data_IF_159161024098
#
_entry.id   IF_159161024098
#
_cell.length_a   1.000
_cell.length_b   1.000
_cell.length_c   1.000
_cell.angle_alpha   90.00
_cell.angle_beta   90.00
_cell.angle_gamma   90.00
#
_symmetry.space_group_name_H-M   'P 1'
#
loop_
_entity.id
_entity.type
_entity.pdbx_description
1 polymer ?
#
# COMPACT_ATOMS: atom_id res chain seq x y z
N UNK A 1 -21.06 19.69 -27.53
CA UNK A 1 -21.46 18.74 -26.48
C UNK A 1 -20.32 18.73 -25.58
N UNK A 2 -20.67 18.84 -24.22
CA UNK A 2 -19.93 18.68 -23.26
C UNK A 2 -19.45 17.46 -22.81
N UNK A 3 -18.30 16.89 -23.04
CA UNK A 3 -17.79 15.68 -22.99
C UNK A 3 -17.95 15.53 -21.41
N UNK A 4 -18.58 14.72 -20.67
CA UNK A 4 -18.67 14.11 -19.77
C UNK A 4 -17.17 13.49 -19.26
N UNK A 5 -16.27 14.19 -18.74
CA UNK A 5 -15.17 13.69 -18.39
C UNK A 5 -15.25 12.68 -17.64
N UNK A 6 -14.95 11.59 -17.22
CA UNK A 6 -15.74 10.26 -16.70
C UNK A 6 -14.93 10.59 -15.54
N UNK A 7 -15.17 9.76 -14.35
CA UNK A 7 -14.80 9.56 -13.09
C UNK A 7 -13.08 9.77 -12.94
N UNK A 8 -12.56 10.81 -12.74
CA UNK A 8 -10.86 10.29 -12.53
C UNK A 8 -10.80 9.79 -11.81
N UNK A 9 -10.47 8.37 -11.84
CA UNK A 9 -9.57 7.36 -11.33
C UNK A 9 -8.77 8.02 -10.20
N UNK A 10 -7.76 8.93 -10.66
CA UNK A 10 -7.02 9.19 -9.89
C UNK A 10 -7.54 10.04 -9.00
N UNK A 11 -8.52 10.84 -8.95
CA UNK A 11 -9.10 11.20 -8.19
C UNK A 11 -9.97 10.94 -6.94
N UNK A 12 -10.58 9.63 -7.93
CA UNK A 12 -11.50 8.55 -6.70
C UNK A 12 -10.49 7.77 -5.88
N UNK A 13 -9.33 8.16 -5.91
CA UNK A 13 -8.51 6.89 -5.63
C UNK A 13 -8.26 7.56 -4.14
N UNK A 14 -8.02 9.52 -4.04
CA UNK A 14 -7.90 10.15 -2.93
C UNK A 14 -9.08 10.18 -1.80
N UNK A 15 -10.64 10.02 -2.56
CA UNK A 15 -11.10 9.98 -1.87
C UNK A 15 -11.45 8.51 -0.73
N UNK A 16 -11.24 7.65 -1.66
CA UNK A 16 -10.88 6.18 -1.05
C UNK A 16 -10.21 6.24 0.09
N UNK A 17 -9.10 6.95 -0.09
CA UNK A 17 -7.97 6.99 1.09
C UNK A 17 -8.36 7.80 2.30
N UNK A 18 -9.33 8.98 1.89
CA UNK A 18 -9.44 9.65 2.76
C UNK A 18 -11.15 9.51 4.03
N UNK A 19 -11.95 8.25 2.56
CA UNK A 19 -12.81 7.54 3.40
C UNK A 19 -12.14 6.07 4.33
N UNK A 20 -11.17 5.62 3.94
CA UNK A 20 -10.48 4.26 4.75
C UNK A 20 -9.99 5.00 5.99
N UNK A 21 -9.03 5.98 5.44
CA UNK A 21 -8.26 6.21 7.05
C UNK A 21 -8.97 6.37 8.18
N UNK A 22 -10.33 6.58 8.52
CA UNK A 22 -10.99 6.43 9.86
C UNK A 22 -10.94 5.06 10.20
N UNK A 23 -11.50 4.20 9.13
CA UNK A 23 -11.41 2.72 9.13
C UNK A 23 -10.38 2.03 9.68
N UNK A 24 -9.23 2.36 8.89
CA UNK A 24 -7.81 2.07 9.54
C UNK A 24 -7.55 2.21 11.01
N UNK A 25 -7.32 3.39 11.58
CA UNK A 25 -7.41 3.59 12.50
C UNK A 25 -7.86 3.29 13.90
N UNK A 26 -9.04 3.03 13.72
CA UNK A 26 -9.93 2.53 14.27
C UNK A 26 -9.94 0.71 14.80
N UNK A 27 -9.55 0.55 13.39
CA UNK A 27 -9.18 -1.36 13.18
C UNK A 27 -7.78 -1.36 14.22
N UNK A 28 -6.92 -0.24 13.50
CA UNK A 28 -5.51 -0.52 14.43
C UNK A 28 -5.57 -0.66 15.74
N UNK A 29 -6.30 0.85 16.15
CA UNK A 29 -6.30 0.70 17.62
C UNK A 29 -7.16 -0.59 18.61
N UNK A 30 -8.51 -0.95 18.35
CA UNK A 30 -9.07 -2.17 18.37
C UNK A 30 -8.19 -3.20 18.50
N UNK A 31 -7.36 -3.56 17.18
CA UNK A 31 -6.85 -4.93 17.51
C UNK A 31 -5.58 -4.87 18.30
N UNK A 32 -5.06 -3.49 18.52
CA UNK A 32 -3.96 -3.36 19.40
C UNK A 32 -4.56 -3.23 21.09
N UNK A 33 -6.06 -3.31 21.36
CA UNK A 33 -6.64 -2.83 22.85
C UNK A 33 -7.00 -5.07 23.04
N UNK A 34 -7.08 -5.50 21.79
CA UNK A 34 -7.44 -6.81 22.52
C UNK A 34 -6.20 -7.67 22.98
N UNK A 35 -4.90 -7.23 23.06
CA UNK A 35 -4.03 -7.38 23.86
C UNK A 35 -4.54 -7.25 25.31
N UNK A 36 -4.07 -8.41 26.52
CA UNK A 36 -4.86 -7.97 27.85
C UNK A 36 -3.88 -7.89 28.63
N UNK A 37 -2.33 -7.75 27.67
CA UNK A 37 -1.25 -6.90 28.26
C UNK A 37 -1.14 -5.48 27.24
N UNK A 38 -1.83 -4.96 27.37
CA UNK A 38 -2.62 -3.73 25.94
C UNK A 38 -1.18 -3.21 26.21
N UNK A 39 -0.25 -2.37 26.08
CA UNK A 39 0.80 -1.17 25.44
C UNK A 39 0.38 0.51 25.81
N UNK A 40 -1.12 0.46 24.78
CA UNK A 40 -1.61 1.41 25.03
C UNK A 40 -2.55 2.15 26.30
N UNK A 41 -1.81 1.31 27.20
CA UNK A 41 -2.67 1.82 28.40
C UNK A 41 -1.63 3.10 29.28
N UNK A 42 -2.66 4.14 28.81
CA UNK A 42 -2.27 5.52 29.60
C UNK A 42 -2.10 5.71 31.06
N UNK A 43 -1.18 4.50 31.78
CA UNK A 43 -1.19 4.62 32.99
C UNK A 43 -1.03 6.26 34.17
N UNK A 44 -1.00 7.65 33.26
CA UNK A 44 -0.93 8.61 33.50
C UNK A 44 -2.22 9.02 33.95
N UNK A 45 -3.09 8.60 32.81
CA UNK A 45 -4.38 9.37 32.82
C UNK A 45 -4.83 8.30 34.09
N UNK A 46 -5.19 6.68 33.42
CA UNK A 46 -5.56 5.64 34.75
C UNK A 46 -5.40 6.02 35.83
N UNK A 47 -4.25 6.36 36.78
CA UNK A 47 -4.00 6.77 37.71
C UNK A 47 -4.79 8.11 38.26
N UNK A 48 -4.68 9.10 37.78
CA UNK A 48 -5.68 10.59 37.83
C UNK A 48 -6.96 10.23 37.24
N UNK A 49 -7.50 10.12 36.52
CA UNK A 49 -9.15 9.94 35.76
C UNK A 49 -9.97 8.95 35.97
N UNK A 50 -8.90 7.51 36.48
CA UNK A 50 -10.05 6.31 36.16
C UNK A 50 -9.74 5.27 34.73
N UNK A 51 -9.53 4.39 34.95
CA UNK A 51 -10.16 3.23 33.56
C UNK A 51 -10.88 3.15 32.91
N UNK A 52 -11.87 4.29 32.68
CA UNK A 52 -12.65 4.28 32.09
C UNK A 52 -12.77 5.57 31.05
N UNK A 53 -11.97 6.27 31.83
CA UNK A 53 -11.44 7.79 31.11
C UNK A 53 -10.59 7.18 30.30
N UNK A 54 -9.22 6.53 30.54
CA UNK A 54 -8.52 5.59 29.79
C UNK A 54 -8.70 5.04 28.44
N UNK A 55 -9.68 4.31 28.82
CA UNK A 55 -10.46 3.17 27.83
C UNK A 55 -11.07 4.23 26.64
N UNK A 56 -11.21 5.20 27.13
CA UNK A 56 -12.71 6.32 26.48
C UNK A 56 -11.19 6.75 25.55
N UNK A 57 -10.52 7.69 26.14
CA UNK A 57 -9.32 8.10 25.37
C UNK A 57 -8.32 7.45 24.24
N UNK A 58 -7.94 6.17 24.97
CA UNK A 58 -7.23 4.88 23.56
C UNK A 58 -8.62 4.48 22.87
N UNK A 59 -8.85 4.43 22.73
CA UNK A 59 -10.36 4.14 21.91
C UNK A 59 -11.24 4.48 20.92
N UNK A 60 -10.91 5.35 21.36
CA UNK A 60 -11.86 6.79 20.75
C UNK A 60 -10.94 8.24 20.24
N UNK A 61 -10.50 8.61 21.36
CA UNK A 61 -9.79 10.28 21.26
C UNK A 61 -8.47 9.88 19.92
N UNK A 62 -7.15 9.39 20.26
CA UNK A 62 -6.31 8.14 20.31
C UNK A 62 -6.55 8.29 18.60
N UNK A 63 -7.39 7.54 18.22
CA UNK A 63 -7.86 7.10 16.61
C UNK A 63 -8.35 8.38 15.94
N UNK A 64 -9.32 9.25 16.63
CA UNK A 64 -9.79 10.48 16.40
C UNK A 64 -8.73 11.26 15.82
N UNK A 65 -7.14 12.01 16.95
CA UNK A 65 -5.59 12.57 16.87
C UNK A 65 -5.10 12.33 15.46
N UNK A 66 -5.09 10.76 15.46
CA UNK A 66 -4.46 10.23 14.25
C UNK A 66 -5.00 10.49 12.70
N UNK A 67 -6.22 10.13 12.80
CA UNK A 67 -7.44 10.34 11.91
C UNK A 67 -7.39 11.97 11.34
N UNK A 68 -7.58 12.85 12.11
CA UNK A 68 -7.47 14.14 11.73
C UNK A 68 -6.39 14.56 11.52
N UNK A 69 -4.79 14.04 11.66
CA UNK A 69 -3.46 14.66 11.05
C UNK A 69 -3.49 13.59 9.67
N UNK A 70 -3.99 12.94 9.39
CA UNK A 70 -3.80 12.22 8.16
C UNK A 70 -5.11 12.53 6.85
N UNK A 71 -5.78 13.24 7.45
CA UNK A 71 -7.03 14.32 6.87
C UNK A 71 -6.44 15.30 6.25
N UNK A 72 -5.69 16.22 7.82
CA UNK A 72 -5.04 17.44 6.72
C UNK A 72 -4.14 16.98 5.74
N UNK A 73 -3.25 15.85 6.06
CA UNK A 73 -2.29 15.62 4.54
C UNK A 73 -2.73 15.30 3.45
N UNK A 74 -4.07 14.88 3.87
CA UNK A 74 -4.49 13.91 2.21
C UNK A 74 -5.11 15.47 1.79
N UNK A 75 -5.84 16.18 2.39
CA UNK A 75 -6.71 17.33 1.84
C UNK A 75 -5.53 18.20 1.34
N UNK A 76 -4.11 18.64 2.25
CA UNK A 76 -3.30 19.79 1.83
C UNK A 76 -2.69 19.41 0.61
N UNK A 77 -2.11 17.62 0.11
CA UNK A 77 -1.45 17.23 -0.78
C UNK A 77 -2.61 16.83 -1.91
N UNK A 78 -3.73 16.73 -1.73
CA UNK A 78 -4.56 16.09 -2.07
C UNK A 78 -4.97 16.08 -4.06
N UNK A 79 -3.94 17.35 -4.71
CA UNK A 79 -3.61 17.46 -6.09
C UNK A 79 -2.27 16.74 -6.45
N UNK A 80 -1.14 17.04 -5.34
CA UNK A 80 -0.17 16.04 -5.77
C UNK A 80 -0.58 14.61 -5.53
N UNK A 81 -1.43 14.15 -4.56
CA UNK A 81 -1.37 12.35 -4.41
C UNK A 81 -2.11 11.99 -6.04
N UNK A 82 -3.14 12.88 -6.40
CA UNK A 82 -4.23 12.00 -7.64
C UNK A 82 -3.06 12.33 -9.19
N UNK A 83 -1.86 13.44 -8.81
CA UNK A 83 -1.25 13.72 -10.02
C UNK A 83 0.01 12.37 -9.90
N UNK A 84 0.33 12.08 -8.47
CA UNK A 84 1.70 11.20 -8.56
C UNK A 84 1.22 9.60 -9.42
N UNK A 85 -0.02 9.61 -9.02
CA UNK A 85 -0.65 8.23 -10.22
C UNK A 85 -0.37 8.27 -11.51
N UNK A 86 -0.75 9.63 -11.78
CA UNK A 86 -0.51 10.44 -13.71
C UNK A 86 1.22 9.78 -13.34
N UNK A 87 1.95 10.24 -12.74
CA UNK A 87 3.17 10.58 -12.88
C UNK A 87 3.74 9.20 -12.87
N UNK A 88 3.21 8.12 -11.87
CA UNK A 88 3.41 7.04 -12.14
C UNK A 88 3.53 6.33 -13.33
N UNK A 89 2.63 6.47 -13.79
CA UNK A 89 1.96 5.88 -15.05
C UNK A 89 2.98 6.74 -16.29
N UNK A 90 3.41 7.96 -15.97
CA UNK A 90 4.47 8.32 -17.24
C UNK A 90 5.69 7.64 -16.63
N UNK A 91 6.19 7.71 -16.18
CA UNK A 91 7.87 7.77 -15.55
C UNK A 91 7.96 5.89 -15.26
N UNK A 92 7.03 5.09 -14.72
CA UNK A 92 7.11 3.76 -14.97
C UNK A 92 7.37 3.20 -16.56
N UNK A 93 7.83 3.51 -17.23
CA UNK A 93 8.35 2.86 -18.35
C UNK A 93 9.20 1.80 -18.29
N UNK A 94 9.73 1.64 -17.30
CA UNK A 94 10.31 0.27 -15.92
C UNK A 94 9.93 -0.31 -16.05
N UNK A 95 8.47 -0.53 -15.34
CA UNK A 95 7.24 -1.26 -14.93
C UNK A 95 6.05 -1.24 -15.96
N UNK A 96 5.80 -1.92 -16.03
CA UNK A 96 4.52 -1.57 -16.73
C UNK A 96 3.40 -1.52 -15.59
N UNK A 97 2.17 -0.78 -16.39
CA UNK A 97 1.24 -0.43 -15.32
C UNK A 97 0.32 -1.17 -14.51
N UNK A 98 0.55 -3.01 -15.39
CA UNK A 98 0.00 -4.23 -14.75
C UNK A 98 0.63 -4.19 -13.23
N UNK A 99 1.70 -4.33 -13.20
CA UNK A 99 2.31 -4.65 -12.11
C UNK A 99 2.55 -3.63 -10.81
N UNK A 100 2.09 -2.39 -11.59
CA UNK A 100 1.67 -1.38 -10.46
C UNK A 100 0.69 -1.99 -9.15
N UNK A 101 0.08 -2.23 -9.73
CA UNK A 101 -1.06 -3.18 -8.85
C UNK A 101 -0.54 -4.10 -7.76
N UNK A 102 0.38 -5.14 -8.37
CA UNK A 102 0.64 -6.36 -7.61
C UNK A 102 1.83 -5.40 -6.51
N UNK A 103 3.10 -4.34 -6.86
CA UNK A 103 3.35 -3.32 -6.22
C UNK A 103 2.72 -2.61 -5.14
N UNK A 104 2.08 -2.42 -6.05
CA UNK A 104 1.01 -1.25 -5.04
C UNK A 104 0.31 -1.71 -3.46
N UNK A 105 -0.11 -2.87 -4.10
CA UNK A 105 -0.71 -3.54 -2.99
C UNK A 105 0.02 -3.94 -1.98
N UNK A 106 1.28 -4.56 -2.01
CA UNK A 106 2.43 -5.05 -1.05
C UNK A 106 2.89 -3.31 -0.62
N UNK A 107 3.13 -2.62 -1.18
CA UNK A 107 3.01 -1.37 -0.63
C UNK A 107 2.30 -0.79 0.31
N UNK A 108 0.93 -0.80 0.42
CA UNK A 108 0.00 -0.44 1.07
C UNK A 108 -0.14 -1.05 2.45
N UNK A 109 0.06 -2.76 2.30
CA UNK A 109 0.33 -3.65 2.99
C UNK A 109 1.53 -3.07 4.14
N UNK A 110 2.34 -2.56 3.41
CA UNK A 110 3.53 -2.42 4.11
C UNK A 110 3.85 -1.09 4.79
N UNK A 111 3.35 -0.02 4.27
CA UNK A 111 2.62 1.35 4.57
C UNK A 111 2.02 1.17 6.21
N UNK A 112 0.99 0.47 5.89
CA UNK A 112 -0.56 0.21 7.14
C UNK A 112 0.07 -0.16 8.02
N UNK A 113 0.82 -1.30 7.59
CA UNK A 113 1.55 -2.07 8.90
C UNK A 113 2.85 -1.78 9.54
N UNK A 114 3.97 -0.98 8.53
CA UNK A 114 5.41 -1.05 9.14
C UNK A 114 5.66 0.43 9.20
N UNK A 115 4.86 1.85 8.82
CA UNK A 115 4.99 2.74 8.51
C UNK A 115 4.15 3.75 9.22
N UNK A 116 3.01 3.42 9.12
CA UNK A 116 1.87 4.65 9.19
C UNK A 116 1.96 4.59 11.01
N UNK A 117 1.64 3.32 11.50
CA UNK A 117 1.42 3.19 13.38
C UNK A 117 2.56 3.90 14.00
N UNK A 118 3.99 3.80 13.31
CA UNK A 118 4.78 4.45 13.93
C UNK A 118 5.42 5.77 13.50
N UNK A 119 4.99 6.43 12.05
CA UNK A 119 4.85 7.94 11.59
C UNK A 119 4.09 9.00 12.70
N UNK A 120 2.96 8.01 12.87
CA UNK A 120 1.48 8.86 13.28
C UNK A 120 1.58 9.71 14.43
N UNK A 121 2.79 9.14 15.87
CA UNK A 121 2.60 9.78 16.77
C UNK A 121 3.41 11.05 16.24
N UNK A 122 4.28 10.80 15.99
CA UNK A 122 5.17 12.08 15.84
C UNK A 122 4.31 12.93 14.85
N UNK A 123 3.90 12.61 13.80
CA UNK A 123 3.04 13.42 12.87
C UNK A 123 1.82 14.35 13.84
N UNK A 124 1.29 13.82 14.28
CA UNK A 124 0.14 14.48 15.31
C UNK A 124 0.76 15.65 16.16
N UNK A 125 2.53 15.51 17.12
CA UNK A 125 2.54 16.59 17.30
C UNK A 125 2.88 17.70 16.53
N UNK A 126 3.65 17.58 15.32
CA UNK A 126 3.73 18.15 14.53
C UNK A 126 2.46 18.99 13.68
N UNK A 127 1.63 18.57 13.50
CA UNK A 127 0.21 18.84 12.91
C UNK A 127 -0.45 19.83 13.89
N UNK A 128 -0.55 19.10 15.04
CA UNK A 128 -1.01 19.85 16.47
C UNK A 128 -0.30 21.39 17.00
N UNK A 129 0.73 21.18 16.51
CA UNK A 129 2.10 22.05 16.75
C UNK A 129 1.79 23.50 15.62
N UNK A 130 1.50 22.82 14.24
CA UNK A 130 1.32 24.08 13.17
C UNK A 130 -0.44 24.43 13.62
N UNK A 131 -1.57 23.07 14.33
CA UNK A 131 -2.65 24.09 13.93
C UNK A 131 -2.50 25.18 15.28
N UNK A 132 -1.86 24.97 16.47
CA UNK A 132 -1.93 25.78 17.45
C UNK A 132 -1.27 27.32 16.86
N UNK A 133 -0.23 27.22 16.59
CA UNK A 133 0.29 28.21 15.47
C UNK A 133 -0.05 28.75 15.01
N UNK A 134 -1.03 28.30 13.77
CA UNK A 134 -2.23 29.20 13.08
C UNK A 134 -3.05 29.45 13.99
N UNK A 135 -3.85 28.48 14.79
CA UNK A 135 -4.61 29.80 15.90
C UNK A 135 -3.67 31.03 16.31
N UNK A 136 -2.69 31.06 17.24
CA UNK A 136 -2.23 32.33 17.72
C UNK A 136 -1.85 33.18 16.30
N UNK A 137 -1.09 32.76 15.11
CA UNK A 137 -1.24 33.72 14.20
C UNK A 137 -2.52 34.33 13.41
N UNK A 138 -3.50 33.83 13.35
CA UNK A 138 -4.30 34.52 12.91
C UNK A 138 -5.80 35.07 14.16
N UNK A 139 -5.01 35.21 15.28
CA UNK A 139 -5.94 35.73 16.54
C UNK A 139 -5.30 36.84 16.76
N UNK A 140 -5.96 38.31 15.86
CA UNK A 140 -5.91 39.83 16.12
C UNK A 140 -6.24 40.24 17.32
N UNK A 141 -7.01 39.27 18.06
CA UNK A 141 -6.88 39.60 19.87
C UNK A 141 -5.81 39.52 20.89
N UNK A 142 -4.79 38.51 20.66
CA UNK A 142 -3.47 38.22 20.84
C UNK A 142 -2.30 39.32 20.48
N UNK A 143 -2.42 39.60 19.19
CA UNK A 143 -1.79 40.49 18.43
C UNK A 143 -1.70 42.07 19.16
N UNK A 144 -2.89 42.24 19.17
CA UNK A 144 -3.06 43.84 20.01
C UNK A 144 -2.75 44.23 20.86
N UNK A 145 -2.37 43.17 21.82
CA UNK A 145 -1.95 43.44 23.11
C UNK A 145 -0.83 43.44 23.48
N UNK A 146 -0.25 42.91 24.88
CA UNK A 146 1.48 43.12 25.15
C UNK A 146 2.16 42.12 24.51
N UNK A 147 3.17 42.38 24.17
CA UNK A 147 4.28 40.91 24.19
C UNK A 147 4.24 39.79 25.38
N UNK A 148 3.55 40.28 26.59
CA UNK A 148 3.90 39.51 27.44
C UNK A 148 2.41 38.73 27.33
N UNK A 149 1.62 39.28 26.97
CA UNK A 149 -0.07 38.58 27.00
C UNK A 149 0.51 37.79 25.58
N UNK A 150 0.93 37.76 24.60
CA UNK A 150 1.19 37.36 23.44
C UNK A 150 1.81 35.90 23.74
N UNK A 151 2.68 36.26 24.67
CA UNK A 151 3.76 34.83 25.22
C UNK A 151 2.74 33.33 26.26
N UNK A 152 1.97 34.41 26.91
CA UNK A 152 1.32 34.00 27.82
C UNK A 152 -0.17 32.71 27.18
N UNK A 153 -0.75 33.55 26.27
CA UNK A 153 -1.74 33.08 25.33
C UNK A 153 -1.24 32.29 24.10
N UNK A 154 0.13 32.41 23.89
CA UNK A 154 0.74 30.84 22.89
C UNK A 154 0.88 29.68 23.69
N UNK A 155 1.58 30.26 25.20
CA UNK A 155 1.63 29.17 26.03
C UNK A 155 0.49 28.39 26.13
N UNK A 156 -0.79 28.66 26.93
CA UNK A 156 -2.19 28.42 26.83
C UNK A 156 -2.53 27.32 25.86
N UNK A 157 -2.78 28.51 24.46
CA UNK A 157 -2.67 27.35 23.29
C UNK A 157 -2.23 26.28 23.37
N UNK A 158 -0.52 26.28 23.05
CA UNK A 158 0.08 24.97 22.83
C UNK A 158 0.23 24.09 23.97
N UNK A 159 -0.18 24.76 25.42
CA UNK A 159 -0.04 23.43 26.15
C UNK A 159 -1.74 22.74 26.40
N UNK A 160 -2.98 23.47 26.07
CA UNK A 160 -3.88 22.78 25.71
C UNK A 160 -3.73 21.56 24.34
N UNK A 161 -3.31 22.39 23.22
CA UNK A 161 -3.41 21.26 22.12
C UNK A 161 -2.25 20.12 21.82
N UNK A 162 -1.36 20.57 22.45
CA UNK A 162 0.01 19.41 22.48
C UNK A 162 -0.03 18.65 23.46
N UNK A 163 -0.45 19.33 24.92
CA UNK A 163 -0.73 18.60 26.26
C UNK A 163 -0.92 16.53 25.54
N UNK A 164 -2.41 15.98 25.07
CA UNK A 164 -2.84 14.78 24.53
C UNK A 164 -1.68 14.06 23.99
N UNK A 165 -1.47 15.00 22.47
CA UNK A 165 -0.05 14.60 21.27
C UNK A 165 0.86 14.17 22.12
N UNK A 166 1.45 15.05 23.14
CA UNK A 166 2.75 14.50 23.41
C UNK A 166 2.61 13.37 24.63
N UNK A 167 1.20 13.23 24.95
CA UNK A 167 1.00 12.25 26.20
C UNK A 167 0.93 10.87 24.91
N UNK A 168 0.51 10.99 24.11
CA UNK A 168 0.55 10.07 22.87
C UNK A 168 1.60 9.45 22.99
N UNK A 169 2.48 10.28 22.36
CA UNK A 169 3.82 10.23 21.89
C UNK A 169 4.77 9.42 23.01
N UNK A 170 4.95 9.56 24.20
CA UNK A 170 5.68 9.73 24.91
C UNK A 170 4.91 8.26 24.96
N UNK A 171 3.77 8.04 25.80
CA UNK A 171 3.64 6.43 25.75
C UNK A 171 4.23 5.11 25.07
N UNK A 172 3.68 5.94 23.47
CA UNK A 172 4.15 5.08 22.18
C UNK A 172 5.60 4.92 22.34
N UNK A 173 6.43 6.08 22.70
CA UNK A 173 8.28 5.73 22.91
C UNK A 173 8.36 4.81 23.69
N UNK A 174 7.38 4.80 25.05
CA UNK A 174 8.22 3.80 26.31
C UNK A 174 8.09 2.54 25.66
N UNK A 175 6.65 2.27 25.01
CA UNK A 175 6.60 1.13 24.82
C UNK A 175 6.54 0.61 23.65
N UNK A 176 7.49 1.20 22.37
CA UNK A 176 7.78 0.75 21.01
C UNK A 176 8.18 -0.67 21.10
N UNK A 177 8.77 -1.24 21.63
CA UNK A 177 9.54 -2.91 21.94
C UNK A 177 7.88 -3.54 21.80
N UNK A 178 6.63 -3.50 22.67
CA UNK A 178 5.59 -3.82 23.01
C UNK A 178 4.90 -3.74 21.90
N UNK A 179 4.46 -2.69 21.16
CA UNK A 179 3.61 -1.90 20.16
C UNK A 179 4.30 -3.21 18.95
N UNK A 180 5.35 -2.86 18.53
CA UNK A 180 6.47 -3.40 17.44
C UNK A 180 6.10 -5.27 17.89
N UNK A 181 6.22 -5.63 18.76
CA UNK A 181 6.20 -7.59 18.96
C UNK A 181 4.75 -7.42 18.55
N UNK A 182 3.76 -6.56 18.72
CA UNK A 182 2.34 -6.70 18.83
C UNK A 182 1.66 -6.69 17.14
N UNK A 183 2.57 -5.55 16.57
CA UNK A 183 2.35 -5.48 15.21
C UNK A 183 2.93 -6.48 14.50
N UNK A 184 4.24 -6.99 14.87
CA UNK A 184 4.87 -7.99 14.06
C UNK A 184 3.88 -9.49 13.70
N UNK A 185 3.36 -9.66 15.67
CA UNK A 185 2.13 -10.75 15.55
C UNK A 185 1.21 -10.59 14.79
N UNK A 186 0.00 -9.21 14.88
CA UNK A 186 -0.99 -9.57 13.78
C UNK A 186 -0.29 -9.21 11.94
N UNK A 187 1.19 -8.83 11.49
CA UNK A 187 1.64 -9.46 10.53
C UNK A 187 1.88 -10.96 10.74
N UNK A 188 2.25 -11.60 11.44
CA UNK A 188 2.43 -13.31 11.33
C UNK A 188 1.33 -13.85 10.94
N UNK A 189 0.04 -13.21 11.37
CA UNK A 189 -0.78 -13.99 11.62
C UNK A 189 -1.79 -13.62 10.23
N UNK A 190 -1.58 -12.82 9.96
CA UNK A 190 -2.32 -12.46 8.42
C UNK A 190 -1.11 -11.90 7.19
N UNK A 191 -0.45 -12.55 7.17
CA UNK A 191 1.16 -12.62 6.19
C UNK A 191 0.51 -13.70 4.88
N UNK A 192 0.11 -14.69 5.61
CA UNK A 192 -0.14 -15.84 4.71
C UNK A 192 -1.56 -15.27 3.45
N UNK A 193 -2.35 -14.69 4.35
CA UNK A 193 -3.54 -14.30 3.41
C UNK A 193 -3.23 -13.31 2.62
N UNK A 194 -2.15 -12.47 3.16
CA UNK A 194 -1.77 -11.07 2.16
C UNK A 194 -0.86 -11.74 1.47
N UNK A 195 0.01 -12.64 1.23
CA UNK A 195 1.00 -13.31 0.55
C UNK A 195 0.10 -14.09 -0.78
N UNK A 196 -1.01 -14.78 -0.34
CA UNK A 196 -1.24 -15.56 -1.42
C UNK A 196 -2.32 -14.78 -2.07
N UNK A 197 -3.07 -13.52 -1.73
CA UNK A 197 -3.67 -12.57 -2.52
C UNK A 197 -2.71 -12.10 -3.72
N UNK A 198 -1.29 -11.63 -2.74
CA UNK A 198 -0.53 -10.98 -3.89
C UNK A 198 0.12 -11.95 -5.15
N UNK A 199 0.26 -13.18 -4.45
CA UNK A 199 -0.05 -14.17 -5.85
C UNK A 199 -1.00 -14.84 -6.69
N UNK A 200 -1.78 -14.22 -6.56
CA UNK A 200 -3.31 -14.54 -7.04
C UNK A 200 -3.70 -12.93 -7.94
N UNK A 201 -3.00 -11.92 -7.66
CA UNK A 201 -2.58 -11.03 -8.77
C UNK A 201 -1.69 -11.38 -9.88
N UNK A 202 -0.59 -11.51 -9.06
CA UNK A 202 0.21 -11.79 -10.12
C UNK A 202 0.26 -13.21 -10.74
N UNK A 203 -0.47 -14.45 -10.63
CA UNK A 203 -0.86 -14.96 -11.44
C UNK A 203 -1.91 -14.78 -12.89
N UNK A 204 -2.48 -13.64 -12.24
CA UNK A 204 -3.70 -12.96 -13.73
C UNK A 204 -2.88 -11.84 -14.55
N UNK A 205 -2.00 -11.31 -13.39
CA UNK A 205 -0.85 -10.68 -14.54
C UNK A 205 -0.24 -11.59 -15.47
N UNK A 206 0.51 -12.41 -14.60
CA UNK A 206 1.08 -13.41 -15.82
C UNK A 206 0.88 -14.23 -17.20
N UNK A 207 -0.62 -14.33 -16.82
CA UNK A 207 -1.25 -14.82 -18.36
C UNK A 207 -1.60 -13.41 -18.87
N UNK A 208 -1.92 -12.33 -18.71
CA UNK A 208 -2.49 -10.95 -19.19
C UNK A 208 -0.97 -10.58 -20.24
N UNK A 209 0.15 -11.21 -19.65
CA UNK A 209 1.75 -10.89 -19.92
C UNK A 209 1.97 -11.06 -20.81
N UNK A 210 1.99 -12.80 -21.21
CA UNK A 210 2.16 -13.85 -22.01
C UNK A 210 0.81 -13.06 -23.74
N UNK A 211 -0.46 -13.29 -23.10
CA UNK A 211 -0.97 -12.51 -24.40
C UNK A 211 -0.77 -11.46 -24.89
N UNK A 212 -0.21 -10.24 -24.19
CA UNK A 212 0.26 -9.33 -24.47
C UNK A 212 1.58 -9.33 -25.41
N UNK A 213 2.05 -10.33 -24.85
CA UNK A 213 3.26 -10.72 -25.47
C UNK A 213 3.07 -11.62 -26.84
N UNK A 214 2.48 -12.13 -26.63
CA UNK A 214 1.99 -13.01 -28.10
C UNK A 214 1.46 -11.58 -29.22
N UNK A 215 0.46 -10.56 -29.01
CA UNK A 215 0.15 -9.83 -29.81
C UNK A 215 1.66 -9.00 -29.88
N UNK A 216 2.36 -8.38 -29.34
CA UNK A 216 3.34 -7.64 -29.12
C UNK A 216 4.30 -8.19 -30.61
N UNK A 217 4.89 -9.69 -30.51
CA UNK A 217 5.29 -10.44 -31.18
C UNK A 217 4.72 -10.33 -32.59
N UNK A 218 3.51 -10.47 -32.82
CA UNK A 218 3.26 -10.64 -34.42
C UNK A 218 3.13 -9.24 -34.45
N UNK A 219 3.07 -8.58 -34.23
CA UNK A 219 2.72 -6.79 -34.41
C UNK A 219 4.21 -6.62 -35.06
N UNK A 220 5.33 -6.65 -34.39
CA UNK A 220 6.52 -6.93 -34.25
C UNK A 220 7.43 -7.84 -35.65
N UNK A 221 6.49 -8.65 -35.96
CA UNK A 221 6.51 -9.84 -36.95
C UNK A 221 6.36 -8.86 -38.52
N UNK A 222 5.14 -8.13 -38.53
CA UNK A 222 4.54 -7.59 -39.23
C UNK A 222 5.33 -6.12 -39.75
N UNK A 223 5.97 -5.52 -38.81
CA UNK A 223 6.50 -4.27 -38.92
C UNK A 223 7.91 -4.77 -40.10
N UNK A 224 8.33 -5.73 -39.72
CA UNK A 224 9.62 -6.41 -40.32
C UNK A 224 9.15 -7.04 -41.35
N UNK A 225 8.08 -7.68 -41.84
CA UNK A 225 7.61 -8.62 -43.08
C UNK A 225 7.05 -7.38 -43.71
N UNK A 226 6.13 -6.60 -43.76
CA UNK A 226 5.72 -5.28 -44.32
C UNK A 226 5.50 -3.92 -44.19
N UNK A 227 6.80 -3.89 -44.61
CA UNK A 227 7.42 -2.54 -44.71
C UNK A 227 7.84 -1.54 -43.44
N UNK A 228 7.55 -1.93 -42.77
CA UNK A 228 7.45 -0.92 -40.99
C UNK A 228 5.50 -0.75 -40.79
N UNK A 229 4.80 -1.20 -41.25
CA UNK A 229 3.61 -0.84 -41.19
C UNK A 229 3.00 -2.19 -39.95
N UNK A 230 2.71 -2.01 -38.98
CA UNK A 230 1.89 -2.98 -37.96
C UNK A 230 0.37 -2.80 -38.30
N UNK A 231 -0.05 -4.21 -38.73
CA UNK A 231 -1.51 -3.81 -39.12
C UNK A 231 -2.54 -4.51 -37.89
N UNK A 232 -2.00 -5.18 -36.50
CA UNK A 232 -2.21 -5.68 -35.77
C UNK A 232 -1.88 -5.06 -34.39
N UNK A 233 -2.95 -3.74 -34.27
CA UNK A 233 -2.63 -3.38 -33.08
C UNK A 233 -2.81 -4.04 -31.90
N UNK A 234 -2.16 -3.94 -30.15
CA UNK A 234 -2.42 -4.76 -29.01
C UNK A 234 -3.28 -4.27 -28.24
N UNK A 235 -4.09 -5.17 -28.44
CA UNK A 235 -5.63 -4.90 -28.00
C UNK A 235 -5.31 -4.83 -26.42
N UNK A 236 -5.06 -3.78 -25.51
CA UNK A 236 -4.68 -3.65 -24.39
C UNK A 236 -6.09 -3.74 -23.70
N UNK A 237 -7.18 -3.29 -23.63
CA UNK A 237 -8.10 -2.56 -22.93
C UNK A 237 -8.83 -4.41 -22.70
N UNK A 238 -9.36 -5.07 -23.85
CA UNK A 238 -9.51 -6.66 -23.83
C UNK A 238 -8.53 -7.29 -23.06
N UNK A 239 -6.69 -7.12 -22.74
CA UNK A 239 -6.15 -8.24 -22.14
C UNK A 239 -6.40 -7.32 -20.64
N UNK A 240 -6.71 -6.25 -20.59
CA UNK A 240 -7.33 -5.88 -19.09
C UNK A 240 -8.36 -6.34 -18.60
N UNK A 241 -9.39 -6.50 -19.81
CA UNK A 241 -10.52 -7.16 -19.14
C UNK A 241 -10.17 -8.94 -18.61
N UNK A 242 -9.76 -9.13 -19.76
CA UNK A 242 -9.10 -10.67 -19.12
C UNK A 242 -8.68 -11.07 -17.96
N UNK A 243 -7.50 -10.01 -17.51
CA UNK A 243 -6.35 -10.27 -16.35
C UNK A 243 -8.03 -10.20 -15.17
N UNK A 244 -8.65 -8.81 -15.46
CA UNK A 244 -9.74 -8.66 -14.40
C UNK A 244 -10.82 -10.12 -13.98
N UNK A 245 -11.15 -10.72 -15.68
CA UNK A 245 -11.56 -11.90 -15.01
C UNK A 245 -11.06 -13.12 -14.38
N UNK A 246 -9.60 -12.77 -15.03
CA UNK A 246 -9.22 -14.63 -14.30
C UNK A 246 -8.71 -13.99 -12.52
N UNK A 247 -8.08 -12.80 -12.55
CA UNK A 247 -8.27 -12.22 -11.02
C UNK A 247 -9.44 -12.53 -10.24
N UNK A 248 -10.57 -12.27 -10.69
CA UNK A 248 -12.13 -12.35 -10.12
C UNK A 248 -12.03 -14.47 -9.90
N UNK A 249 -11.78 -15.02 -11.20
CA UNK A 249 -11.78 -16.43 -10.81
C UNK A 249 -10.66 -16.95 -9.99
N UNK A 250 -9.91 -16.50 -10.32
CA UNK A 250 -8.52 -17.33 -9.28
C UNK A 250 -8.70 -16.77 -7.73
N UNK A 251 -9.46 -15.66 -7.79
CA UNK A 251 -9.88 -15.07 -5.62
C UNK A 251 -10.89 -16.03 -5.70
N UNK A 252 -11.68 -15.97 -6.31
CA UNK A 252 -12.96 -16.98 -6.06
C UNK A 252 -12.67 -19.05 -5.65
N UNK A 253 -11.65 -18.91 -6.70
CA UNK A 253 -11.11 -20.36 -5.99
C UNK A 253 -10.50 -20.37 -5.04
N UNK A 254 -9.55 -19.26 -5.10
CA UNK A 254 -9.06 -19.57 -3.38
C UNK A 254 -9.56 -19.17 -2.14
N UNK A 255 -10.21 -18.45 -2.05
CA UNK A 255 -11.81 -17.87 -1.20
C UNK A 255 -11.99 -19.64 -0.73
N UNK A 256 -12.32 -20.16 -1.62
CA UNK A 256 -13.32 -21.35 -1.02
C UNK A 256 -12.28 -22.66 -0.93
N UNK A 257 -10.44 -22.17 -1.34
CA UNK A 257 -10.04 -23.06 -0.89
C UNK A 257 -9.40 -22.78 0.44
N UNK A 258 -9.89 -21.54 1.16
CA UNK A 258 -9.31 -21.57 2.69
C UNK A 258 -9.85 -22.61 3.97
N UNK A 259 -10.87 -23.39 3.81
CA UNK A 259 -11.20 -24.25 4.63
C UNK A 259 -10.14 -25.72 4.76
N UNK A 260 -10.05 -25.73 5.85
CA UNK A 260 -8.69 -27.04 5.60
C UNK A 260 -9.59 -28.22 4.50
N UNK A 261 -10.58 -28.66 4.58
CA UNK A 261 -11.21 -29.78 3.70
C UNK A 261 -10.78 -29.78 2.47
N UNK A 262 -10.74 -28.35 1.65
CA UNK A 262 -11.21 -27.98 0.51
C UNK A 262 -9.65 -28.24 -0.19
N UNK A 263 -9.42 -30.00 0.08
CA UNK A 263 -7.93 -30.50 -0.21
C UNK A 263 -7.40 -30.24 -2.37
N UNK A 264 -9.36 -30.61 -3.02
CA UNK A 264 -9.01 -30.49 -4.32
C UNK A 264 -8.79 -28.77 -5.10
N UNK A 265 -9.30 -27.93 -4.46
CA UNK A 265 -9.41 -26.76 -4.57
C UNK A 265 -8.18 -26.27 -4.24
N UNK A 266 -7.43 -26.32 -3.33
CA UNK A 266 -5.96 -26.30 -2.76
C UNK A 266 -5.05 -26.66 -4.08
N UNK A 267 -5.13 -28.00 -4.54
CA UNK A 267 -4.33 -28.87 -5.74
C UNK A 267 -4.68 -27.51 -6.76
N UNK A 268 -5.86 -27.47 -7.37
CA UNK A 268 -5.82 -26.82 -8.54
C UNK A 268 -5.17 -25.14 -8.35
N UNK A 269 -5.30 -24.54 -7.14
CA UNK A 269 -4.37 -23.53 -6.77
C UNK A 269 -3.01 -23.51 -7.04
N UNK A 270 -2.62 -24.61 -6.75
CA UNK A 270 -1.40 -25.00 -7.02
C UNK A 270 -0.76 -25.08 -8.25
N UNK A 271 -1.66 -25.93 -9.01
CA UNK A 271 -1.48 -26.02 -10.54
C UNK A 271 -1.39 -24.93 -11.39
N UNK A 272 -1.95 -23.75 -10.92
CA UNK A 272 -3.00 -22.65 -11.83
C UNK A 272 -1.44 -21.80 -11.28
N UNK A 273 -0.46 -21.60 -9.79
CA UNK A 273 0.86 -21.27 -9.52
C UNK A 273 1.91 -21.77 -10.67
N UNK A 274 2.05 -23.16 -10.80
CA UNK A 274 2.93 -23.47 -10.96
C UNK A 274 2.99 -23.20 -13.28
N UNK A 275 1.83 -23.29 -13.33
CA UNK A 275 1.33 -23.11 -15.09
C UNK A 275 1.96 -21.48 -14.75
N UNK A 276 1.50 -20.39 -14.05
CA UNK A 276 1.95 -18.87 -14.15
C UNK A 276 3.00 -18.59 -14.12
N UNK A 277 3.83 -19.59 -13.01
CA UNK A 277 5.56 -19.53 -12.67
C UNK A 277 5.92 -20.10 -14.03
N UNK A 278 5.81 -21.00 -15.00
CA UNK A 278 6.70 -21.40 -15.72
C UNK A 278 6.11 -20.46 -17.06
N UNK A 279 4.32 -20.04 -17.23
CA UNK A 279 4.28 -18.92 -18.07
C UNK A 279 5.75 -17.51 -18.06
N UNK A 280 5.25 -17.09 -16.48
CA UNK A 280 6.37 -15.95 -16.40
C UNK A 280 7.54 -16.49 -16.61
N UNK A 281 8.37 -17.16 -16.36
CA UNK A 281 9.74 -17.83 -16.70
C UNK A 281 10.12 -17.30 -17.76
N UNK A 282 9.08 -18.11 -18.84
CA UNK A 282 9.62 -17.60 -20.76
C UNK A 282 9.43 -16.57 -20.97
N UNK A 283 8.24 -15.60 -20.66
CA UNK A 283 8.35 -14.38 -20.77
C UNK A 283 8.98 -13.69 -20.68
N UNK A 284 9.92 -13.50 -19.57
CA UNK A 284 11.11 -13.50 -18.45
C UNK A 284 12.28 -13.21 -19.60
N UNK A 285 12.60 -15.04 -19.59
CA UNK A 285 13.64 -15.12 -20.93
C UNK A 285 13.58 -14.59 -22.34
N UNK A 286 12.01 -14.78 -22.65
CA UNK A 286 12.06 -14.00 -23.83
C UNK A 286 12.42 -12.60 -24.22
N UNK A 287 11.89 -12.01 -23.10
CA UNK A 287 12.38 -10.18 -22.64
C UNK A 287 14.34 -10.13 -22.46
N UNK A 288 14.37 -11.24 -21.86
CA UNK A 288 16.16 -11.00 -21.40
C UNK A 288 16.61 -11.25 -22.96
N UNK A 289 16.62 -12.32 -23.73
CA UNK A 289 17.08 -12.67 -25.00
C UNK A 289 17.04 -11.60 -26.27
N UNK A 290 15.36 -11.18 -26.31
CA UNK A 290 15.13 -10.68 -27.60
C UNK A 290 15.67 -9.03 -27.25
N UNK A 291 16.41 -8.73 -26.27
CA UNK A 291 17.52 -7.66 -25.89
C UNK A 291 16.37 -6.60 -25.63
N UNK A 292 16.71 -5.57 -24.60
CA UNK A 292 16.59 -4.55 -24.06
C UNK A 292 16.83 -3.67 -25.47
N UNK A 293 16.59 -3.45 -26.76
CA UNK A 293 17.05 -2.64 -27.82
C UNK A 293 16.23 -2.76 -29.05
N UNK A 294 15.27 -1.79 -29.18
CA UNK A 294 15.04 -0.91 -30.51
C UNK A 294 13.70 -0.34 -30.50
N UNK A 295 14.03 0.63 -29.63
CA UNK A 295 13.02 1.76 -29.30
C UNK A 295 12.63 2.35 -27.90
N UNK A 296 12.26 3.77 -28.13
CA UNK A 296 12.55 4.11 -26.92
C UNK A 296 11.83 3.38 -25.44
N UNK A 297 11.07 2.47 -25.97
CA UNK A 297 10.35 1.55 -24.96
C UNK A 297 11.43 0.84 -24.18
N UNK A 298 12.19 0.80 -22.90
CA UNK A 298 12.57 -0.30 -22.31
C UNK A 298 11.51 -1.18 -21.91
N UNK A 299 11.92 -2.07 -22.58
CA UNK A 299 11.23 -3.25 -21.32
C UNK A 299 11.60 -4.06 -20.25
N UNK A 300 10.55 -3.80 -19.40
CA UNK A 300 10.84 -4.05 -17.80
C UNK A 300 11.38 -5.13 -17.65
N UNK A 301 12.52 -5.95 -17.26
CA UNK A 301 12.76 -6.84 -16.94
C UNK A 301 13.00 -7.11 -15.69
N UNK A 302 13.20 -6.04 -14.63
CA UNK A 302 13.23 -5.99 -13.56
C UNK A 302 11.48 -6.62 -12.56
N UNK A 303 10.70 -5.92 -13.22
CA UNK A 303 9.41 -6.55 -12.70
C UNK A 303 9.26 -7.59 -12.89
N UNK A 304 9.19 -8.58 -14.09
CA UNK A 304 9.43 -9.84 -14.25
C UNK A 304 10.00 -10.91 -13.17
N UNK A 305 11.52 -10.20 -13.50
CA UNK A 305 12.17 -11.03 -12.16
C UNK A 305 11.49 -11.35 -11.06
N UNK A 306 11.04 -9.70 -10.38
CA UNK A 306 10.42 -10.11 -9.06
C UNK A 306 9.06 -10.95 -8.74
N UNK A 307 8.48 -10.53 -9.91
CA UNK A 307 7.38 -11.55 -10.33
C UNK A 307 7.53 -12.87 -10.13
N UNK A 308 8.75 -13.84 -10.57
CA UNK A 308 8.96 -14.85 -10.73
C UNK A 308 9.69 -15.46 -9.51
N UNK A 309 10.57 -14.27 -8.82
CA UNK A 309 10.64 -14.79 -7.38
C UNK A 309 9.61 -14.95 -6.46
N UNK A 310 8.47 -14.03 -6.53
CA UNK A 310 7.28 -14.41 -6.11
C UNK A 310 6.44 -15.09 -6.06
N UNK A 311 6.38 -15.85 -7.28
CA UNK A 311 5.98 -17.12 -7.96
C UNK A 311 6.44 -18.24 -7.96
N UNK A 312 7.94 -18.39 -7.71
CA UNK A 312 9.11 -19.15 -7.45
C UNK A 312 8.62 -19.64 -6.10
N UNK A 313 8.82 -18.47 -4.86
CA UNK A 313 9.03 -19.29 -3.45
C UNK A 313 7.60 -19.13 -3.40
N UNK A 314 6.48 -19.21 -3.96
CA UNK A 314 5.38 -19.62 -3.78
C UNK A 314 5.57 -21.21 -4.24
N UNK A 315 5.40 -21.38 -5.40
CA UNK A 315 5.60 -22.93 -5.62
C UNK A 315 6.31 -23.72 -4.81
N UNK A 316 7.96 -22.98 -4.21
CA UNK A 316 8.59 -23.94 -2.93
C UNK A 316 8.00 -24.21 -2.06
N UNK A 317 6.96 -23.20 -1.61
CA UNK A 317 6.15 -23.00 -0.22
C UNK A 317 5.03 -24.31 -0.52
N UNK A 318 4.69 -24.60 -1.51
CA UNK A 318 3.47 -25.48 -2.31
C UNK A 318 3.77 -27.15 -2.03
N UNK A 319 5.74 -27.39 -2.59
CA UNK A 319 5.94 -28.32 -3.03
C UNK A 319 6.10 -28.92 -1.55
N UNK A 320 6.51 -29.19 -0.47
CA UNK A 320 5.96 -29.97 0.58
C UNK A 320 4.72 -30.73 0.86
N UNK A 321 3.52 -29.57 0.32
CA UNK A 321 2.25 -30.16 0.28
C UNK A 321 1.63 -31.18 -0.87
N UNK A 322 2.52 -31.74 -2.32
CA UNK A 322 2.80 -32.88 -2.55
C UNK A 322 3.62 -33.48 -2.59
N UNK A 323 4.45 -33.71 -1.63
CA UNK A 323 5.70 -34.84 -1.74
C UNK A 323 5.77 -35.54 -0.15
N UNK A 324 4.93 -34.54 0.57
CA UNK A 324 4.48 -35.13 1.63
C UNK A 324 5.96 -34.84 2.94
N UNK A 325 6.81 -34.52 2.94
CA UNK A 325 7.63 -34.31 3.82
C UNK A 325 8.60 -33.19 4.41
N UNK A 326 8.30 -31.97 4.19
CA UNK A 326 9.32 -30.55 4.71
C UNK A 326 8.32 -30.21 5.28
N UNK A 327 8.61 -29.17 6.49
CA UNK A 327 7.87 -27.86 7.10
C UNK A 327 7.94 -26.89 6.47
N UNK A 328 7.08 -26.24 6.12
CA UNK A 328 6.52 -25.07 5.77
C UNK A 328 7.78 -23.61 5.64
N UNK A 329 7.46 -23.00 4.25
CA UNK A 329 8.35 -22.15 4.16
C UNK A 329 8.20 -21.28 5.22
N UNK A 330 9.62 -20.67 5.55
CA UNK A 330 9.89 -19.36 6.97
C UNK A 330 9.02 -18.55 6.20
N UNK A 331 8.19 -18.09 7.68
CA UNK A 331 7.77 -16.16 7.45
C UNK A 331 8.30 -15.47 6.86
N UNK A 332 9.46 -15.68 7.63
CA UNK A 332 10.41 -14.54 7.47
C UNK A 332 10.63 -14.45 6.26
N UNK A 333 10.54 -15.61 5.39
CA UNK A 333 11.53 -15.14 3.59
C UNK A 333 9.88 -14.44 3.20
N UNK A 334 8.61 -15.04 3.12
CA UNK A 334 7.26 -13.85 2.78
C UNK A 334 7.59 -12.91 3.40
N UNK A 335 7.73 -12.73 4.32
CA UNK A 335 7.95 -10.94 5.15
C UNK A 335 8.84 -10.44 4.21
N UNK A 336 10.60 -10.92 3.81
CA UNK A 336 11.50 -10.48 3.19
C UNK A 336 10.85 -9.45 1.68
N UNK A 337 10.11 -10.43 1.15
CA UNK A 337 9.51 -10.02 -0.10
C UNK A 337 8.28 -9.23 -0.44
N UNK A 338 7.29 -9.24 0.23
CA UNK A 338 6.84 -8.50 1.07
C UNK A 338 7.18 -7.07 1.06
N UNK A 339 8.57 -6.84 2.08
CA UNK A 339 8.77 -6.16 2.35
C UNK A 339 9.36 -5.55 0.95
N UNK A 340 10.43 -6.28 0.44
CA UNK A 340 11.80 -5.55 -0.66
C UNK A 340 10.30 -4.64 -1.45
N UNK A 341 9.19 -5.63 -2.28
CA UNK A 341 7.94 -5.20 -3.22
C UNK A 341 7.79 -4.23 -2.72
N UNK A 342 6.79 -3.83 -1.24
CA UNK A 342 6.34 -2.77 -0.83
C UNK A 342 7.81 -1.61 -0.59
N UNK A 343 8.78 -1.86 -0.08
CA UNK A 343 9.86 -0.82 -0.40
C UNK A 343 9.92 -0.25 -1.63
N UNK A 344 10.09 -0.95 -2.89
CA UNK A 344 10.28 -0.87 -4.38
C UNK A 344 9.19 0.06 -4.81
N UNK A 345 7.84 0.03 -4.63
CA UNK A 345 6.72 0.70 -4.83
C UNK A 345 6.61 2.05 -4.24
N UNK A 346 6.89 2.02 -2.90
CA UNK A 346 7.07 3.37 -2.32
C UNK A 346 8.38 3.97 -2.73
N UNK A 347 9.53 3.82 -2.94
CA UNK A 347 10.25 4.52 -3.61
C UNK A 347 10.07 5.15 -4.78
N UNK A 348 9.58 4.49 -5.78
CA UNK A 348 8.59 4.97 -6.87
C UNK A 348 7.75 5.81 -7.07
N UNK A 349 6.43 5.49 -6.13
CA UNK A 349 5.58 6.14 -5.40
C UNK A 349 6.22 7.84 -4.91
N UNK A 350 7.22 7.55 -3.99
CA UNK A 350 7.98 8.97 -3.60
C UNK A 350 8.55 9.91 -4.82
N UNK A 351 8.96 9.36 -5.45
CA UNK A 351 9.82 10.11 -6.66
C UNK A 351 8.85 10.87 -7.49
N UNK A 352 7.44 9.57 -7.83
CA UNK A 352 6.27 9.85 -8.89
C UNK A 352 5.43 11.61 -7.79
N UNK A 353 5.96 11.04 -6.63
CA UNK A 353 5.05 12.37 -5.37
C UNK A 353 5.86 13.77 -5.29
N UNK A 354 7.10 13.66 -5.34
CA UNK A 354 8.06 14.67 -5.30
C UNK A 354 7.96 15.54 -6.60
N UNK A 355 7.64 14.56 -7.78
CA UNK A 355 8.24 15.24 -9.16
C UNK A 355 6.47 15.54 -9.78
N UNK A 356 5.59 15.63 -9.33
CA UNK A 356 4.05 15.73 -9.60
C UNK A 356 3.88 17.00 -8.85
N UNK A 357 3.47 17.98 -10.30
CA UNK A 357 3.33 19.20 -10.02
C UNK A 357 1.72 19.58 -9.44
N UNK A 358 2.36 20.34 -8.27
CA UNK A 358 1.08 20.89 -7.35
C UNK A 358 0.26 21.77 -8.86
N UNK A 359 -0.76 21.64 -9.04
CA UNK A 359 -1.54 22.03 -9.54
C UNK A 359 -2.44 23.09 -8.58
N UNK A 360 -2.16 24.10 -8.77
CA UNK A 360 -2.89 25.50 -7.75
C UNK A 360 -3.82 25.48 -9.21
N UNK A 361 -5.10 25.04 -8.58
CA UNK A 361 -6.39 25.42 -9.44
C UNK A 361 -6.38 26.87 -9.14
N UNK A 362 -6.09 27.81 -10.54
CA UNK A 362 -6.33 28.95 -10.43
C UNK A 362 -7.87 29.49 -10.47
#
# INVERSE_FOLDING_TARGET
MPEWKGIDLTRLSVVIIFILTPVYFFLLMGLINQDPFNPFTYYIIEYYFGKDVETFIRTIITPIFFIIVWWMFILAYKNKFANSFSEIRKTTSVIPIRWMIFYGFNGIFTILIFIIPYVTPFFVIIAFASFAWAIIRNSEFAWDRSKVFLVFYSLIIFGLLLLLPILILFEFVTKYVIIFNQVMEIWNKFLPFFYEFSVIIANALAIGSLFWMIYAGAAEFEKESFSGMAMTEVPENEIKVLELILFVTFFTIWIYSLPQTATTLKLVMTIINWTCLIIGTLVMLICFFKGLGRGDDKRPFFGYFVMILFLGLEAFRMYPTLIGGLKTTPIELMTIIMLATGIIFLLVFLVAFVSAPDEDID
#
